data_IF_444238721130
#
_entry.id   IF_444238721130
#
_cell.length_a   1.000
_cell.length_b   1.000
_cell.length_c   1.000
_cell.angle_alpha   90.00
_cell.angle_beta   90.00
_cell.angle_gamma   90.00
#
_symmetry.space_group_name_H-M   'P 1'
#
loop_
_entity.id
_entity.type
_entity.pdbx_description
1 polymer ?
#
# COMPACT_ATOMS: atom_id res chain seq x y z
N UNK A 1 -21.36 6.14 29.25
CA UNK A 1 -20.58 5.66 27.74
C UNK A 1 -21.25 4.31 27.19
N UNK A 2 -22.24 4.58 25.96
CA UNK A 2 -22.90 3.89 25.13
C UNK A 2 -21.48 3.22 24.17
N UNK A 3 -20.35 2.47 24.44
CA UNK A 3 -19.79 1.92 23.11
C UNK A 3 -20.68 0.65 22.16
N UNK A 4 -20.94 1.73 21.27
CA UNK A 4 -21.60 0.73 20.51
C UNK A 4 -20.49 0.50 19.00
N UNK A 5 -20.58 -0.83 19.69
CA UNK A 5 -19.58 -1.55 18.20
C UNK A 5 -20.54 -2.06 17.06
N UNK A 6 -20.09 -0.87 16.04
CA UNK A 6 -20.79 -1.16 14.81
C UNK A 6 -19.76 -2.01 13.59
N UNK A 7 -20.66 -3.27 13.56
CA UNK A 7 -20.32 -4.21 12.60
C UNK A 7 -20.83 -3.89 11.49
N UNK A 8 -20.26 -3.25 11.07
CA UNK A 8 -20.37 -2.43 8.87
C UNK A 8 -20.36 -3.69 8.17
N UNK A 9 -21.32 -3.89 7.36
CA UNK A 9 -21.43 -4.93 6.66
C UNK A 9 -20.50 -4.64 5.84
N UNK A 10 -19.66 -6.24 5.20
CA UNK A 10 -18.56 -6.02 4.22
C UNK A 10 -19.22 -5.96 3.06
N UNK A 11 -18.86 -4.50 2.56
CA UNK A 11 -18.65 -4.46 0.97
C UNK A 11 -17.82 -4.85 0.79
N UNK A 12 -17.55 -6.14 -0.16
CA UNK A 12 -16.66 -6.69 -1.32
C UNK A 12 -16.25 -5.43 -2.26
N UNK A 13 -15.43 -4.08 -1.91
CA UNK A 13 -15.09 -3.27 -3.15
C UNK A 13 -14.21 -3.99 -3.42
N UNK A 14 -13.91 -4.26 -4.73
CA UNK A 14 -13.01 -4.76 -5.48
C UNK A 14 -12.15 -3.90 -6.14
N UNK A 15 -10.99 -3.89 -5.11
CA UNK A 15 -10.00 -2.59 -5.64
C UNK A 15 -9.63 -3.16 -7.68
N UNK A 16 -9.59 -2.26 -7.65
CA UNK A 16 -9.07 -1.78 -9.44
C UNK A 16 -7.56 -3.12 -9.16
N UNK A 17 -7.72 -4.16 -9.81
CA UNK A 17 -6.06 -4.75 -9.81
C UNK A 17 -6.02 -4.13 -11.32
N UNK A 18 -4.99 -3.02 -11.10
CA UNK A 18 -4.36 -2.55 -12.27
C UNK A 18 -2.88 -3.37 -12.10
N UNK A 19 -2.91 -4.37 -12.59
CA UNK A 19 -1.93 -5.28 -12.95
C UNK A 19 -0.45 -4.95 -13.08
N UNK A 20 0.35 -5.06 -12.05
CA UNK A 20 1.74 -4.59 -11.85
C UNK A 20 1.82 -3.57 -10.90
N UNK A 21 1.08 -3.07 -10.55
CA UNK A 21 1.42 -2.21 -9.49
C UNK A 21 2.03 -2.55 -8.04
N UNK A 22 2.78 -2.51 -7.42
CA UNK A 22 3.22 -2.24 -5.49
C UNK A 22 2.17 -1.76 -4.58
N UNK A 23 1.24 -0.97 -5.34
CA UNK A 23 0.34 -0.73 -4.21
C UNK A 23 -0.25 -1.72 -3.49
N UNK A 24 -0.76 -1.26 -2.13
CA UNK A 24 -1.19 -2.29 -1.20
C UNK A 24 -2.12 -1.59 -0.55
N UNK A 25 -2.01 -0.58 -0.40
CA UNK A 25 -3.61 0.51 0.16
C UNK A 25 -4.66 1.16 -0.91
N UNK A 26 -5.60 1.15 -0.37
CA UNK A 26 -6.64 1.78 -1.56
C UNK A 26 -6.64 3.27 -0.74
N UNK A 27 -5.92 3.83 0.57
CA UNK A 27 -5.86 5.75 0.32
C UNK A 27 -7.08 5.88 0.28
N UNK A 28 -8.20 5.09 0.94
CA UNK A 28 -9.72 6.06 0.79
C UNK A 28 -9.91 6.60 2.51
N UNK A 29 -10.46 7.62 2.18
CA UNK A 29 -10.90 8.57 3.08
C UNK A 29 -11.96 8.69 3.73
N UNK A 30 -13.13 7.03 3.60
CA UNK A 30 -14.19 7.02 4.04
C UNK A 30 -14.41 7.11 5.52
N UNK A 31 -13.10 6.90 5.90
CA UNK A 31 -12.86 6.97 7.89
C UNK A 31 -13.65 8.54 8.43
N UNK A 32 -13.22 9.58 7.54
CA UNK A 32 -13.94 10.71 8.05
C UNK A 32 -15.26 11.16 7.80
N UNK A 33 -16.28 9.90 7.54
CA UNK A 33 -17.41 10.55 7.83
C UNK A 33 -18.04 9.22 8.02
N UNK A 34 -17.35 8.25 9.07
CA UNK A 34 -18.12 7.98 10.38
C UNK A 34 -18.94 8.73 11.31
N UNK A 35 -19.82 8.27 11.73
CA UNK A 35 -20.60 8.89 13.15
C UNK A 35 -19.21 9.21 13.88
N UNK A 36 -19.27 10.63 15.10
CA UNK A 36 -18.61 10.58 16.19
C UNK A 36 -16.98 9.69 16.19
N UNK A 37 -16.58 9.82 17.55
CA UNK A 37 -15.23 9.19 17.34
C UNK A 37 -15.23 7.81 16.84
N UNK A 38 -14.50 7.95 15.88
CA UNK A 38 -14.30 6.10 15.84
C UNK A 38 -13.23 5.80 15.48
N UNK A 39 -12.84 4.48 15.85
CA UNK A 39 -11.51 3.67 15.36
C UNK A 39 -11.41 2.57 14.78
N UNK A 40 -11.07 2.28 14.01
CA UNK A 40 -11.22 0.99 12.44
C UNK A 40 -9.70 0.45 12.76
N UNK A 41 -9.75 -0.86 12.28
CA UNK A 41 -8.53 -1.73 12.36
C UNK A 41 -8.69 -2.72 11.39
N UNK A 42 -7.81 -3.10 10.49
CA UNK A 42 -8.18 -3.72 9.14
C UNK A 42 -6.92 -4.72 8.73
N UNK A 43 -7.05 -5.76 8.59
CA UNK A 43 -6.36 -6.80 8.74
C UNK A 43 -6.70 -7.47 6.97
N UNK A 44 -5.85 -7.58 5.96
CA UNK A 44 -6.06 -8.28 5.08
C UNK A 44 -4.74 -9.31 4.59
N UNK A 45 -4.94 -10.66 3.94
CA UNK A 45 -4.30 -11.36 3.49
C UNK A 45 -4.50 -11.61 1.98
N UNK A 46 -3.36 -11.67 1.80
CA UNK A 46 -3.53 -11.41 0.14
C UNK A 46 -1.84 -12.93 -0.38
N UNK A 47 -2.88 -13.48 -1.18
CA UNK A 47 -2.03 -14.58 -2.09
C UNK A 47 -2.06 -14.63 -3.42
N UNK A 48 -0.67 -13.85 -4.25
CA UNK A 48 -0.69 -13.63 -5.63
C UNK A 48 -0.17 -14.56 -6.22
N UNK A 49 -0.56 -14.56 -7.33
CA UNK A 49 0.78 -15.69 -7.90
C UNK A 49 0.35 -14.99 -8.83
N UNK A 50 1.99 -14.96 -9.79
CA UNK A 50 3.18 -14.19 -10.38
C UNK A 50 3.69 -15.01 -10.91
N UNK A 51 3.52 -15.56 -12.28
CA UNK A 51 4.67 -16.18 -13.02
C UNK A 51 5.00 -16.07 -13.82
N UNK A 52 6.36 -16.58 -14.89
CA UNK A 52 6.26 -16.10 -15.83
C UNK A 52 7.69 -17.19 -16.74
N UNK A 53 7.52 -17.15 -18.19
CA UNK A 53 8.63 -18.24 -18.63
C UNK A 53 9.86 -17.72 -19.34
N UNK A 54 11.17 -18.09 -19.03
CA UNK A 54 12.13 -17.79 -19.47
C UNK A 54 12.77 -17.83 -20.99
N UNK A 55 13.50 -17.10 -21.83
CA UNK A 55 14.00 -17.77 -23.23
C UNK A 55 15.30 -17.79 -23.16
N UNK A 56 15.71 -19.08 -23.14
CA UNK A 56 17.12 -19.57 -22.73
C UNK A 56 17.29 -20.10 -24.28
N UNK A 57 18.56 -20.61 -24.61
CA UNK A 57 19.24 -20.68 -25.87
C UNK A 57 18.69 -22.36 -25.96
N UNK A 58 18.44 -22.77 -24.92
CA UNK A 58 18.08 -24.64 -24.78
C UNK A 58 16.75 -24.51 -24.11
N UNK A 59 15.90 -24.11 -23.72
CA UNK A 59 14.91 -24.48 -22.76
C UNK A 59 14.19 -23.08 -22.77
N UNK A 60 12.21 -23.78 -22.29
CA UNK A 60 11.98 -22.32 -21.47
C UNK A 60 11.03 -22.45 -19.94
N UNK A 61 12.52 -22.87 -19.33
CA UNK A 61 12.14 -23.05 -17.86
C UNK A 61 10.93 -21.96 -17.18
N UNK A 62 10.34 -22.47 -16.23
CA UNK A 62 9.25 -21.48 -16.17
C UNK A 62 9.64 -20.82 -14.15
N UNK A 63 9.73 -19.67 -14.09
CA UNK A 63 10.11 -19.30 -13.08
C UNK A 63 9.16 -19.96 -11.63
N UNK A 64 8.29 -20.82 -12.11
CA UNK A 64 7.16 -21.04 -10.63
C UNK A 64 6.49 -19.35 -10.32
N UNK A 65 5.79 -19.65 -9.08
CA UNK A 65 5.05 -18.69 -8.39
C UNK A 65 6.42 -17.64 -7.84
N UNK A 66 6.62 -16.28 -8.51
CA UNK A 66 7.42 -15.08 -7.55
C UNK A 66 6.95 -14.37 -6.42
N UNK A 67 5.72 -14.89 -6.62
CA UNK A 67 5.10 -13.37 -5.68
C UNK A 67 4.44 -14.53 -3.88
N UNK A 68 4.91 -13.56 -3.26
CA UNK A 68 5.20 -13.88 -1.64
C UNK A 68 3.73 -13.78 -1.25
N UNK A 69 3.16 -14.34 -0.27
CA UNK A 69 1.66 -14.04 0.22
C UNK A 69 2.35 -13.27 1.38
N UNK A 70 1.41 -12.60 1.72
CA UNK A 70 1.43 -11.24 2.78
C UNK A 70 0.24 -10.88 3.10
N UNK A 71 0.13 -10.47 4.68
CA UNK A 71 -0.69 -9.63 5.44
C UNK A 71 -0.18 -7.94 5.37
N UNK A 72 -1.28 -7.51 5.46
CA UNK A 72 -1.37 -5.98 5.69
C UNK A 72 -2.45 -5.75 6.56
N UNK A 73 -1.59 -4.84 7.40
CA UNK A 73 -2.68 -4.24 8.71
C UNK A 73 -2.63 -2.54 8.49
N UNK A 74 -3.73 -2.27 9.23
CA UNK A 74 -3.82 -1.06 9.02
C UNK A 74 -4.67 -0.53 10.28
N UNK A 75 -4.63 0.71 10.83
CA UNK A 75 -5.14 1.72 11.99
C UNK A 75 -5.57 2.83 11.55
N UNK A 76 -6.96 3.29 11.52
CA UNK A 76 -7.67 4.62 11.44
C UNK A 76 -8.25 4.62 12.38
N UNK A 77 -8.46 6.22 12.93
CA UNK A 77 -9.00 7.02 14.01
C UNK A 77 -9.32 8.33 13.46
N UNK A 78 -10.48 8.35 13.89
CA UNK A 78 -11.48 9.86 13.48
C UNK A 78 -11.88 10.35 14.70
N UNK A 79 -11.32 11.75 14.74
CA UNK A 79 -12.03 12.34 16.90
C UNK A 79 -12.40 13.28 15.39
N UNK A 80 -14.17 13.46 16.07
CA UNK A 80 -15.19 14.72 15.63
C UNK A 80 -14.72 15.86 16.66
N UNK A 81 -14.46 17.31 16.52
CA UNK A 81 -14.26 18.31 17.56
C UNK A 81 -15.62 19.01 17.73
N UNK A 82 -16.94 19.33 16.10
CA UNK A 82 -17.93 20.04 16.28
C UNK A 82 -18.64 19.48 15.20
N UNK A 83 -20.02 20.05 15.25
CA UNK A 83 -20.89 19.12 14.34
C UNK A 83 -20.21 19.28 12.53
N UNK A 84 -19.18 20.42 12.34
CA UNK A 84 -18.68 20.50 11.34
C UNK A 84 -17.22 20.35 10.96
N UNK A 85 -16.41 20.09 11.73
CA UNK A 85 -15.20 20.08 12.05
C UNK A 85 -14.45 18.25 12.79
N UNK A 86 -13.63 17.33 11.60
CA UNK A 86 -13.36 16.34 12.24
C UNK A 86 -11.88 16.19 11.62
N UNK A 87 -10.98 15.08 12.53
CA UNK A 87 -9.70 14.73 11.70
C UNK A 87 -9.72 13.46 12.34
N UNK A 88 -8.73 12.83 10.83
CA UNK A 88 -8.64 11.42 11.04
C UNK A 88 -6.97 11.22 11.05
N UNK A 89 -6.20 10.16 11.80
CA UNK A 89 -5.31 9.80 11.89
C UNK A 89 -5.13 8.39 11.23
N UNK A 90 -4.50 8.18 10.13
CA UNK A 90 -4.48 6.72 9.68
C UNK A 90 -2.72 6.07 9.40
N UNK A 91 -2.65 4.90 9.58
CA UNK A 91 -1.49 4.04 10.04
C UNK A 91 -1.53 3.38 8.84
N UNK A 92 -0.98 2.78 7.50
CA UNK A 92 -0.80 1.91 6.68
C UNK A 92 0.20 1.42 5.80
N UNK A 93 0.14 0.58 4.82
CA UNK A 93 1.25 -0.16 4.02
C UNK A 93 0.92 0.36 2.81
N UNK A 94 1.46 1.89 2.73
CA UNK A 94 0.54 2.28 0.86
C UNK A 94 1.56 1.31 0.08
N UNK A 95 2.36 0.81 0.14
CA UNK A 95 3.39 0.28 -1.06
C UNK A 95 4.02 -0.84 -0.41
N UNK A 96 4.21 -2.03 -1.39
CA UNK A 96 5.14 -2.95 -0.69
C UNK A 96 5.27 -4.10 -2.28
N UNK A 97 6.26 -5.31 -2.01
CA UNK A 97 6.47 -5.94 -2.89
C UNK A 97 7.35 -6.93 -2.35
N UNK A 98 7.27 -8.21 -2.89
CA UNK A 98 7.95 -9.01 -1.78
C UNK A 98 8.03 -10.35 -2.89
N UNK A 99 9.15 -10.45 -3.78
CA UNK A 99 9.66 -11.29 -5.18
C UNK A 99 10.50 -12.47 -4.79
N UNK A 100 10.43 -13.86 -4.85
CA UNK A 100 11.32 -15.24 -4.25
C UNK A 100 11.34 -15.68 -5.38
N UNK A 101 12.07 -15.35 -6.08
CA UNK A 101 12.26 -17.06 -7.49
C UNK A 101 12.75 -18.28 -6.97
N UNK A 102 11.84 -19.13 -6.51
CA UNK A 102 11.73 -20.46 -6.30
C UNK A 102 13.27 -21.57 -7.04
N UNK A 103 14.04 -21.82 -5.88
CA UNK A 103 14.85 -23.27 -6.62
C UNK A 103 14.17 -23.94 -7.55
N UNK A 104 15.37 -24.46 -7.97
CA UNK A 104 15.05 -25.74 -8.49
C UNK A 104 14.14 -26.12 -9.75
N UNK A 105 13.40 -24.79 -10.35
CA UNK A 105 13.12 -24.29 -11.02
C UNK A 105 13.68 -24.49 -12.89
N UNK A 106 14.74 -24.13 -12.98
CA UNK A 106 15.82 -23.93 -13.66
C UNK A 106 15.86 -22.92 -14.21
N UNK A 107 15.33 -21.67 -13.68
CA UNK A 107 14.75 -20.15 -14.08
C UNK A 107 16.14 -19.48 -13.80
N UNK A 108 16.87 -18.61 -14.86
CA UNK A 108 18.00 -18.11 -15.31
C UNK A 108 18.41 -17.51 -13.42
N UNK A 109 17.30 -16.98 -13.16
CA UNK A 109 17.54 -16.31 -11.50
C UNK A 109 16.96 -16.68 -10.50
N UNK A 110 16.73 -18.09 -10.28
CA UNK A 110 16.72 -18.23 -9.51
C UNK A 110 17.26 -18.53 -8.53
N UNK A 111 16.19 -17.97 -7.10
CA UNK A 111 17.01 -18.27 -5.65
C UNK A 111 17.35 -16.65 -5.43
N UNK A 112 16.99 -15.76 -6.33
CA UNK A 112 16.85 -14.36 -6.51
C UNK A 112 15.72 -13.97 -5.76
N UNK A 113 15.27 -12.66 -4.89
CA UNK A 113 14.35 -11.91 -3.90
C UNK A 113 14.82 -10.31 -3.88
N UNK A 114 13.43 -9.82 -4.12
CA UNK A 114 13.39 -8.39 -4.02
C UNK A 114 12.27 -7.69 -2.95
N UNK A 115 12.84 -7.15 -1.91
CA UNK A 115 11.70 -6.45 -1.73
C UNK A 115 11.30 -5.08 -1.19
N UNK A 116 10.15 -4.59 -1.27
CA UNK A 116 10.04 -3.00 -0.86
C UNK A 116 9.27 -3.27 -0.10
N UNK A 117 9.44 -2.14 1.19
CA UNK A 117 8.33 -2.12 2.47
C UNK A 117 8.34 -0.83 2.40
N UNK A 118 7.07 0.03 2.94
CA UNK A 118 6.86 1.24 3.23
C UNK A 118 5.58 1.29 4.49
N UNK A 119 6.10 2.15 4.78
CA UNK A 119 4.31 2.15 6.08
C UNK A 119 4.41 4.39 6.34
N UNK A 120 2.91 4.42 6.10
CA UNK A 120 2.73 5.32 6.43
C UNK A 120 2.17 6.45 7.36
N UNK A 121 2.02 7.65 7.53
CA UNK A 121 0.79 8.05 8.42
C UNK A 121 0.43 9.26 8.18
N UNK A 122 -0.75 9.28 7.72
CA UNK A 122 -1.89 10.07 7.18
C UNK A 122 -2.44 10.72 8.30
N UNK A 123 -2.13 12.34 8.53
CA UNK A 123 -3.19 13.08 9.22
C UNK A 123 -4.16 14.00 8.30
N UNK A 124 -5.28 14.10 8.27
CA UNK A 124 -6.40 14.82 7.59
C UNK A 124 -7.16 15.34 8.70
N UNK A 125 -7.76 16.49 8.10
CA UNK A 125 -8.96 17.38 8.75
C UNK A 125 -10.10 17.55 7.38
N UNK A 126 -11.38 17.63 8.09
CA UNK A 126 -12.32 17.81 7.24
C UNK A 126 -13.32 18.90 7.57
N UNK A 127 -13.93 19.65 7.01
CA UNK A 127 -14.95 20.59 7.15
C UNK A 127 -15.95 20.45 6.53
N UNK A 128 -17.38 19.99 7.15
CA UNK A 128 -18.54 20.04 6.80
C UNK A 128 -19.15 21.08 6.77
N UNK A 129 -19.89 21.63 5.68
CA UNK A 129 -20.93 22.81 5.23
C UNK A 129 -22.18 21.79 4.89
N UNK A 130 -23.15 23.16 4.99
CA UNK A 130 -24.69 22.78 5.12
C UNK A 130 -24.93 22.38 3.66
N UNK A 131 -25.91 21.64 3.87
CA UNK A 131 -26.29 21.02 2.28
C UNK A 131 -25.42 19.85 1.64
N UNK A 132 -24.91 19.67 2.81
CA UNK A 132 -23.86 18.05 2.49
C UNK A 132 -22.70 17.60 1.59
N UNK A 133 -22.43 18.94 1.04
CA UNK A 133 -20.80 19.29 0.84
C UNK A 133 -19.98 19.55 2.11
N UNK A 134 -18.63 18.96 2.09
CA UNK A 134 -17.32 19.29 2.66
C UNK A 134 -16.25 18.95 1.86
N UNK A 135 -15.32 19.88 2.51
CA UNK A 135 -14.06 19.56 1.80
C UNK A 135 -12.83 19.42 2.97
N UNK A 136 -12.06 18.93 2.56
CA UNK A 136 -10.97 18.02 3.48
C UNK A 136 -9.35 18.36 2.73
N UNK A 137 -8.23 17.93 3.56
CA UNK A 137 -6.91 18.45 3.50
C UNK A 137 -5.92 17.58 4.51
N UNK A 138 -4.92 17.28 3.77
CA UNK A 138 -4.48 16.30 5.02
C UNK A 138 -2.80 16.89 4.70
N UNK A 139 -1.96 15.58 5.36
CA UNK A 139 -0.33 15.25 5.52
C UNK A 139 0.14 14.15 5.43
N UNK A 140 0.88 13.54 4.77
CA UNK A 140 1.62 11.95 4.49
C UNK A 140 2.50 12.33 5.11
N UNK A 141 2.78 11.35 6.22
CA UNK A 141 4.86 10.98 6.05
C UNK A 141 5.21 9.34 5.72
N UNK A 142 5.59 9.19 4.73
CA UNK A 142 5.84 7.40 4.22
C UNK A 142 6.92 7.65 4.46
N UNK A 143 7.37 6.01 5.10
CA UNK A 143 8.75 5.58 5.41
C UNK A 143 8.71 4.34 4.65
N UNK A 144 9.96 4.37 3.53
CA UNK A 144 9.95 3.18 2.70
C UNK A 144 11.74 2.93 2.62
N UNK A 145 11.52 1.51 2.29
CA UNK A 145 13.02 0.86 2.23
C UNK A 145 13.15 -0.73 1.52
N UNK A 146 13.74 -0.37 0.39
CA UNK A 146 14.46 -1.50 -0.21
C UNK A 146 15.50 -2.49 0.16
N UNK A 147 15.21 -3.89 -0.52
CA UNK A 147 16.35 -4.72 -0.65
C UNK A 147 16.20 -5.29 -1.91
N UNK A 148 17.46 -6.00 -2.91
CA UNK A 148 17.39 -7.06 -3.81
C UNK A 148 18.67 -8.23 -3.10
N UNK A 149 18.42 -9.21 -3.84
CA UNK A 149 19.53 -10.00 -3.64
C UNK A 149 18.77 -10.53 -5.28
N UNK A 150 20.23 -10.56 -5.85
CA UNK A 150 19.90 -11.48 -7.24
C UNK A 150 21.08 -12.69 -7.84
N UNK A 151 20.70 -13.48 -8.48
CA UNK A 151 21.91 -14.43 -8.32
C UNK A 151 21.59 -14.05 -9.96
N UNK A 152 22.71 -14.07 -10.34
CA UNK A 152 23.19 -13.70 -11.81
C UNK A 152 24.16 -15.09 -12.48
N UNK A 153 23.26 -15.28 -13.69
CA UNK A 153 24.30 -16.57 -13.90
C UNK A 153 24.74 -16.21 -14.90
N UNK A 154 26.17 -16.92 -14.73
CA UNK A 154 27.48 -16.10 -15.88
C UNK A 154 28.18 -17.96 -16.07
N UNK A 155 29.10 -17.68 -17.32
CA UNK A 155 29.99 -19.04 -17.42
C UNK A 155 31.64 -18.80 -16.81
N UNK A 156 31.00 -19.88 -15.69
CA UNK A 156 31.91 -20.69 -14.77
C UNK A 156 30.93 -20.39 -13.32
N UNK A 157 29.94 -20.37 -13.00
CA UNK A 157 29.60 -20.48 -11.71
C UNK A 157 28.17 -19.03 -11.31
N UNK A 158 27.29 -19.19 -11.14
CA UNK A 158 26.57 -18.03 -10.64
C UNK A 158 27.54 -17.23 -9.34
N UNK A 159 27.14 -15.77 -9.85
CA UNK A 159 27.63 -14.65 -9.29
C UNK A 159 26.58 -13.93 -8.38
N UNK A 160 26.72 -13.49 -6.92
CA UNK A 160 25.54 -12.95 -6.65
C UNK A 160 26.05 -11.25 -6.42
N UNK A 161 24.79 -10.67 -6.56
CA UNK A 161 24.66 -9.42 -6.03
C UNK A 161 23.74 -8.84 -5.01
N UNK A 162 24.18 -8.21 -4.18
CA UNK A 162 22.85 -7.90 -2.98
C UNK A 162 23.34 -6.53 -3.19
N UNK A 163 21.97 -5.61 -2.67
CA UNK A 163 21.87 -4.24 -2.53
C UNK A 163 20.79 -4.12 -1.66
N UNK A 164 20.79 -3.32 -0.62
CA UNK A 164 19.75 -2.47 -0.16
C UNK A 164 19.71 -1.33 0.14
N UNK A 165 18.81 -0.29 0.58
CA UNK A 165 18.68 0.68 0.74
C UNK A 165 18.84 1.27 1.98
N UNK A 166 19.41 2.34 2.20
CA UNK A 166 18.49 3.25 3.72
C UNK A 166 17.20 3.52 3.60
N UNK A 167 17.02 3.29 4.90
CA UNK A 167 15.38 3.63 5.12
C UNK A 167 15.21 5.27 5.29
N UNK A 168 14.36 5.49 3.94
CA UNK A 168 13.92 7.04 3.97
C UNK A 168 12.47 7.69 4.08
N UNK A 169 12.16 9.06 4.77
CA UNK A 169 10.84 9.26 4.84
C UNK A 169 10.57 10.78 4.48
N UNK A 170 9.60 10.32 3.38
CA UNK A 170 9.19 11.37 2.56
C UNK A 170 8.03 11.88 2.82
N UNK A 171 7.42 13.26 2.49
CA UNK A 171 6.15 13.57 2.94
C UNK A 171 4.98 13.94 1.70
N UNK A 172 4.29 13.74 1.79
CA UNK A 172 2.78 14.06 1.11
C UNK A 172 1.63 15.27 1.40
N UNK A 173 1.18 15.74 0.66
CA UNK A 173 -0.13 16.13 1.12
C UNK A 173 -1.59 15.47 0.39
N UNK A 174 -2.75 15.44 0.43
CA UNK A 174 -3.97 15.33 -0.13
C UNK A 174 -4.91 16.58 -0.29
N UNK A 175 -5.75 16.99 -0.78
CA UNK A 175 -6.67 17.70 -0.59
C UNK A 175 -8.23 17.10 -1.12
N UNK A 176 -9.49 17.14 -0.90
CA UNK A 176 -10.73 16.18 -1.52
C UNK A 176 -11.46 16.99 -1.19
N UNK A 177 -13.11 17.06 -2.27
CA UNK A 177 -13.91 17.26 -1.76
C UNK A 177 -15.11 16.22 -1.79
N UNK A 178 -15.86 16.10 -1.22
CA UNK A 178 -16.75 15.32 -0.90
C UNK A 178 -18.63 15.21 -0.87
N UNK A 179 -19.32 15.00 -1.45
CA UNK A 179 -20.90 15.75 -1.14
C UNK A 179 -21.95 14.37 -1.05
N UNK A 180 -22.53 14.02 0.62
CA UNK A 180 -23.45 13.52 0.96
C UNK A 180 -24.84 13.73 0.38
N UNK A 181 -25.49 12.59 0.34
CA UNK A 181 -26.74 12.81 -0.03
C UNK A 181 -27.51 11.97 0.49
N UNK A 182 -27.93 12.00 2.26
CA UNK A 182 -28.31 11.71 3.33
C UNK A 182 -29.97 10.82 2.66
N UNK A 183 -30.40 11.20 2.14
CA UNK A 183 -31.90 10.79 1.58
C UNK A 183 -31.47 9.07 1.00
N UNK A 184 -30.23 8.75 0.67
CA UNK A 184 -30.07 7.65 0.09
C UNK A 184 -28.90 6.82 0.72
N UNK A 185 -28.13 7.36 1.76
CA UNK A 185 -26.70 7.42 2.28
C UNK A 185 -25.99 7.27 1.12
N UNK A 186 -25.80 8.11 -0.10
CA UNK A 186 -24.84 8.33 -0.82
C UNK A 186 -24.18 9.18 -0.39
N UNK A 187 -22.72 8.73 -1.15
CA UNK A 187 -21.93 9.95 -0.87
C UNK A 187 -20.61 9.77 -2.39
N UNK A 188 -20.42 10.92 -2.90
CA UNK A 188 -19.61 10.92 -3.84
C UNK A 188 -18.35 11.85 -3.45
N UNK A 189 -17.31 11.37 -3.58
CA UNK A 189 -15.76 12.18 -3.04
C UNK A 189 -14.66 11.95 -3.97
N UNK A 190 -13.98 12.98 -4.27
CA UNK A 190 -12.77 12.89 -5.07
C UNK A 190 -11.54 13.68 -4.45
N UNK A 191 -10.47 12.53 -4.28
CA UNK A 191 -9.39 13.19 -3.32
C UNK A 191 -8.07 12.97 -4.54
N UNK A 192 -7.35 13.96 -4.46
CA UNK A 192 -6.31 14.39 -4.86
C UNK A 192 -4.95 14.04 -3.75
N UNK A 193 -4.02 13.15 -4.34
CA UNK A 193 -2.87 12.77 -3.57
C UNK A 193 -1.48 13.55 -4.10
N UNK A 194 -0.90 14.01 -3.74
CA UNK A 194 0.34 15.05 -4.39
C UNK A 194 1.14 13.77 -4.85
N UNK A 195 2.26 13.76 -5.52
CA UNK A 195 3.78 13.08 -5.17
C UNK A 195 4.36 13.26 -4.39
N UNK A 196 4.65 11.84 -3.91
CA UNK A 196 5.75 11.82 -2.85
C UNK A 196 7.17 11.45 -3.40
N UNK A 197 8.19 12.32 -2.97
CA UNK A 197 9.36 11.86 -3.32
C UNK A 197 10.32 10.92 -2.87
N UNK A 198 11.01 10.15 -3.03
CA UNK A 198 12.00 9.14 -2.10
C UNK A 198 13.40 9.70 -2.75
N UNK A 199 14.54 9.52 -1.50
CA UNK A 199 15.73 9.71 -2.14
C UNK A 199 16.28 8.61 -1.46
N UNK A 200 17.14 7.65 -2.16
CA UNK A 200 17.65 6.34 -1.48
C UNK A 200 19.07 6.50 -1.85
N UNK A 201 19.82 5.99 -0.63
CA UNK A 201 21.34 5.47 -1.11
C UNK A 201 21.40 4.13 -1.03
N UNK A 202 21.98 3.54 -1.48
CA UNK A 202 22.10 2.43 -1.86
C UNK A 202 23.77 1.44 -1.06
N UNK A 203 23.66 0.72 -0.54
CA UNK A 203 25.03 0.10 -0.38
C UNK A 203 24.84 -1.28 -1.10
N UNK A 204 26.08 -1.70 -2.09
CA UNK A 204 25.91 -2.54 -3.26
C UNK A 204 27.02 -3.37 -3.02
N UNK A 205 26.77 -4.83 -3.12
CA UNK A 205 27.89 -6.34 -3.11
C UNK A 205 28.00 -6.63 -4.50
N UNK A 206 29.09 -7.15 -4.87
CA UNK A 206 29.15 -8.26 -6.04
C UNK A 206 30.17 -9.36 -5.35
N UNK A 207 30.01 -10.42 -5.45
CA UNK A 207 29.93 -12.24 -5.34
C UNK A 207 30.04 -12.72 -5.77
#
# INVERSE_FOLDING_TARGET
MRTILVTSLLALATSPALAGGVERSNQSMAILFEEGNYLEFGASYSQPSVSGVGNVAFGSPASGNMADDFWTLDLRFKGQINEQLSYALIIDDPIGANIDYPLGTGYPISGSTGTIRSTALTGVVRYAFDGGLSVYGGVRAVRTRGSVDLTVPLPGGPEFYSMSTNTDTAYGYLLGVAYEIPEIAGRVSVTYNSRVRHGFSSVETFT
#
